data_IF_898709305848
#
_entry.id   IF_898709305848
#
_cell.length_a   1.000
_cell.length_b   1.000
_cell.length_c   1.000
_cell.angle_alpha   90.00
_cell.angle_beta   90.00
_cell.angle_gamma   90.00
#
_symmetry.space_group_name_H-M   'P 1'
#
loop_
_entity.id
_entity.type
_entity.pdbx_description
1 polymer ?
#
# COMPACT_ATOMS: atom_id res chain seq x y z
N UNK A 1 11.29 8.45 -3.70
CA UNK A 1 10.13 7.31 -3.11
C UNK A 1 10.19 7.32 -1.38
N UNK A 2 9.60 7.43 -0.76
CA UNK A 2 9.55 7.06 0.35
C UNK A 2 8.59 5.37 0.67
N UNK A 3 8.79 4.45 -0.24
CA UNK A 3 8.27 3.51 -0.10
C UNK A 3 9.11 2.50 0.05
N UNK A 4 8.46 1.91 1.13
CA UNK A 4 9.32 1.03 1.76
C UNK A 4 8.90 -0.74 0.35
N UNK A 5 10.07 -1.48 0.29
CA UNK A 5 10.14 -2.70 -0.71
C UNK A 5 10.23 -3.62 0.14
N UNK A 6 9.57 -4.28 1.22
CA UNK A 6 9.49 -5.40 1.56
C UNK A 6 9.85 -6.69 0.82
N UNK A 7 11.13 -7.43 0.74
CA UNK A 7 10.64 -8.70 0.25
C UNK A 7 10.86 -10.23 0.61
N UNK A 8 10.16 -9.86 1.31
CA UNK A 8 9.69 -11.33 2.65
C UNK A 8 8.27 -10.77 3.52
N UNK A 9 7.93 -11.82 3.93
CA UNK A 9 6.36 -11.31 4.61
C UNK A 9 7.22 -10.91 6.31
N UNK A 10 8.35 -11.34 6.45
CA UNK A 10 8.99 -10.76 7.93
C UNK A 10 9.06 -9.37 8.10
N UNK A 11 9.56 -8.61 6.84
CA UNK A 11 10.16 -6.99 6.51
C UNK A 11 8.59 -6.76 6.45
N UNK A 12 7.50 -7.66 6.01
CA UNK A 12 6.07 -6.23 5.69
C UNK A 12 5.70 -6.35 7.08
N UNK A 13 5.65 -7.60 8.22
CA UNK A 13 5.36 -7.23 9.43
C UNK A 13 6.20 -6.42 9.93
N UNK A 14 7.50 -6.37 10.27
CA UNK A 14 8.38 -5.26 10.45
C UNK A 14 8.02 -4.01 9.85
N UNK A 15 7.84 -3.59 8.55
CA UNK A 15 7.34 -2.34 8.36
C UNK A 15 5.62 -1.99 8.79
N UNK A 16 5.07 -3.18 9.04
CA UNK A 16 3.62 -2.73 9.68
C UNK A 16 3.64 -2.30 10.92
N UNK A 17 4.06 -3.31 11.59
CA UNK A 17 4.90 -3.13 13.42
C UNK A 17 5.68 -1.77 13.53
N UNK A 18 6.16 -1.38 12.84
CA UNK A 18 7.61 -0.61 13.07
C UNK A 18 6.90 0.73 12.95
N UNK A 19 5.37 0.93 12.21
CA UNK A 19 5.02 2.38 11.91
C UNK A 19 4.35 3.21 12.79
N UNK A 20 4.40 2.69 13.92
CA UNK A 20 4.37 3.22 15.20
C UNK A 20 2.49 3.74 15.38
N UNK A 21 2.83 5.13 15.49
CA UNK A 21 1.69 5.73 15.32
C UNK A 21 1.11 6.13 13.73
N UNK A 22 1.88 6.30 13.38
CA UNK A 22 1.38 5.90 12.00
C UNK A 22 0.80 4.92 11.09
N UNK A 23 0.09 5.04 10.21
CA UNK A 23 -0.64 3.93 9.90
C UNK A 23 0.24 3.26 8.14
N UNK A 24 -0.31 2.33 7.98
CA UNK A 24 0.58 1.54 6.78
C UNK A 24 -0.18 1.21 5.72
N UNK A 25 0.00 2.42 4.45
CA UNK A 25 -0.22 2.29 3.26
C UNK A 25 0.47 1.41 2.29
N UNK A 26 -0.53 0.43 2.07
CA UNK A 26 0.48 -0.79 1.00
C UNK A 26 -0.76 -0.80 -0.17
N UNK A 27 0.80 -0.79 -1.22
CA UNK A 27 0.34 -0.75 -2.52
C UNK A 27 0.86 -2.40 -3.56
N UNK A 28 -0.03 -2.88 -3.38
CA UNK A 28 -0.04 -4.60 -4.19
C UNK A 28 0.14 -4.12 -5.69
N UNK A 29 1.13 -4.18 -5.74
CA UNK A 29 1.43 -4.22 -7.78
C UNK A 29 1.95 -5.09 -8.36
N UNK A 30 2.36 -5.04 -9.51
CA UNK A 30 3.66 -5.98 -10.49
C UNK A 30 4.57 -5.48 -11.49
N UNK A 31 5.00 -5.36 -11.86
CA UNK A 31 5.83 -5.03 -12.92
C UNK A 31 5.49 -4.75 -14.56
N UNK A 32 4.63 -5.58 -14.32
CA UNK A 32 3.53 -6.12 -15.44
C UNK A 32 2.62 -4.98 -15.73
N UNK A 33 1.96 -4.33 -14.78
CA UNK A 33 0.44 -3.65 -14.67
C UNK A 33 1.19 -2.67 -15.20
N UNK A 34 0.21 -2.52 -16.47
CA UNK A 34 0.25 -1.44 -17.22
C UNK A 34 -0.65 -0.09 -15.89
N UNK A 35 -1.63 0.06 -15.84
CA UNK A 35 -2.13 0.73 -14.43
C UNK A 35 -1.51 1.40 -14.01
N UNK A 36 -0.90 0.56 -12.67
CA UNK A 36 0.19 0.90 -12.11
C UNK A 36 1.40 2.03 -12.20
N UNK A 37 1.75 1.56 -14.09
CA UNK A 37 2.85 2.58 -14.08
C UNK A 37 2.22 3.82 -14.68
N UNK A 38 0.39 4.02 -14.86
CA UNK A 38 0.56 5.21 -15.11
C UNK A 38 0.07 5.98 -13.87
N UNK A 39 0.03 5.60 -12.75
CA UNK A 39 -0.60 6.20 -11.60
C UNK A 39 1.16 6.32 -10.52
N UNK A 40 1.75 6.43 -10.89
CA UNK A 40 3.19 6.08 -9.85
C UNK A 40 3.72 7.64 -9.39
N UNK A 41 3.43 8.49 -10.65
CA UNK A 41 4.15 9.76 -9.86
C UNK A 41 3.05 10.00 -9.20
N UNK A 42 1.42 9.78 -9.29
CA UNK A 42 0.25 10.43 -8.38
C UNK A 42 0.85 9.78 -7.33
N UNK A 43 0.90 8.73 -6.96
CA UNK A 43 1.52 7.58 -5.79
C UNK A 43 2.98 8.58 -4.89
N UNK A 44 3.73 8.79 -6.14
CA UNK A 44 5.21 9.96 -5.64
C UNK A 44 4.60 10.73 -4.55
N UNK A 45 3.75 11.50 -5.50
CA UNK A 45 2.92 12.96 -4.86
C UNK A 45 2.13 12.52 -3.62
N UNK A 46 1.52 11.46 -3.33
CA UNK A 46 0.29 11.30 -2.45
C UNK A 46 0.94 10.74 -1.31
N UNK A 47 1.84 10.10 -1.17
CA UNK A 47 3.37 9.47 -0.45
C UNK A 47 4.02 11.02 0.67
N UNK A 48 4.34 11.65 -0.24
CA UNK A 48 5.29 13.21 -0.21
C UNK A 48 4.04 13.94 0.91
N UNK A 49 2.80 13.84 0.30
CA UNK A 49 1.69 14.64 1.09
C UNK A 49 1.57 13.99 2.28
N UNK A 50 1.36 12.95 2.56
CA UNK A 50 0.75 11.93 3.68
C UNK A 50 1.98 11.48 4.40
N UNK A 51 3.33 11.83 4.22
CA UNK A 51 4.28 11.02 4.81
C UNK A 51 4.14 11.01 6.12
N UNK A 52 3.57 11.96 6.94
CA UNK A 52 3.34 12.34 8.25
C UNK A 52 2.63 11.40 8.59
N UNK A 53 1.33 11.05 8.19
CA UNK A 53 0.06 10.27 8.30
C UNK A 53 0.54 8.39 7.97
N UNK A 54 1.19 8.52 7.10
CA UNK A 54 1.61 6.81 6.50
C UNK A 54 2.88 6.70 6.16
N UNK A 55 2.98 5.53 6.78
CA UNK A 55 4.25 4.87 5.94
C UNK A 55 3.88 4.35 4.53
N UNK A 56 4.47 4.17 3.57
CA UNK A 56 3.92 4.02 2.23
C UNK A 56 5.08 2.53 2.01
N UNK A 57 4.30 1.47 1.80
CA UNK A 57 4.80 -0.28 1.56
C UNK A 57 4.28 -0.40 0.00
N UNK A 58 5.62 -0.80 -0.90
CA UNK A 58 5.46 -1.68 -2.38
C UNK A 58 5.22 -2.30 -2.19
N UNK A 59 4.25 -3.62 -1.98
CA UNK A 59 4.19 -4.63 -2.10
C UNK A 59 4.13 -5.59 -3.75
N UNK A 60 5.22 -5.92 -3.97
CA UNK A 60 5.37 -6.69 -5.38
C UNK A 60 4.92 -8.24 -5.35
N UNK A 61 3.96 -8.30 -5.90
CA UNK A 61 3.26 -9.71 -5.84
C UNK A 61 3.98 -10.87 -6.51
N UNK A 62 4.86 -10.36 -7.24
CA UNK A 62 6.12 -11.50 -7.92
C UNK A 62 7.42 -11.68 -6.77
N UNK A 63 7.32 -11.33 -6.04
CA UNK A 63 8.79 -10.90 -4.36
C UNK A 63 7.52 -11.61 -3.50
N UNK A 64 6.14 -11.44 -3.42
CA UNK A 64 5.62 -11.29 -2.09
C UNK A 64 4.04 -11.97 -2.36
N UNK A 65 4.10 -13.05 -3.30
CA UNK A 65 3.08 -13.80 -3.32
C UNK A 65 2.41 -14.26 -2.33
N UNK A 66 2.74 -14.46 -1.01
CA UNK A 66 2.20 -15.08 0.15
C UNK A 66 1.42 -13.89 0.38
N UNK A 67 1.59 -12.37 0.50
CA UNK A 67 1.56 -11.27 0.85
C UNK A 67 -0.13 -11.14 -0.18
N UNK A 68 -0.29 -11.24 -1.81
CA UNK A 68 -1.26 -11.44 -2.70
C UNK A 68 -2.35 -13.01 -2.18
N UNK A 69 -1.41 -13.57 -1.58
CA UNK A 69 -2.52 -14.77 -1.39
C UNK A 69 -3.23 -14.43 -0.05
N UNK A 70 -2.47 -14.08 1.04
CA UNK A 70 -3.08 -13.77 2.48
C UNK A 70 -4.05 -13.00 2.25
N UNK A 71 -4.09 -11.91 1.47
CA UNK A 71 -5.16 -10.84 1.54
C UNK A 71 -5.96 -10.94 0.50
N UNK A 72 -5.95 -12.11 -0.30
CA UNK A 72 -6.87 -12.00 -1.68
C UNK A 72 -6.52 -11.02 -2.26
N UNK A 73 -5.27 -10.74 -2.97
CA UNK A 73 -5.03 -9.44 -3.48
C UNK A 73 -4.97 -9.80 -5.14
N UNK A 74 -6.32 -10.43 -6.03
CA UNK A 74 -6.79 -10.96 -7.50
C UNK A 74 -6.47 -9.90 -8.66
N UNK A 75 -6.69 -8.55 -7.95
CA UNK A 75 -6.83 -7.53 -8.89
C UNK A 75 -5.83 -6.49 -8.86
N UNK A 76 -4.98 -5.90 -9.53
CA UNK A 76 -3.88 -4.63 -9.48
C UNK A 76 -3.97 -3.73 -10.14
N UNK A 77 -4.18 -2.20 -9.56
CA UNK A 77 -3.27 -2.34 -8.28
C UNK A 77 -4.46 -2.41 -7.23
N UNK A 78 -4.08 -3.30 -6.38
CA UNK A 78 -4.52 -3.49 -4.82
C UNK A 78 -4.15 -2.02 -3.89
N UNK A 79 -4.94 -1.37 -2.91
CA UNK A 79 -4.73 -0.53 -2.20
C UNK A 79 -4.90 -0.66 -0.60
N UNK A 80 -4.10 -1.69 0.55
CA UNK A 80 -4.46 -1.58 1.71
C UNK A 80 -4.02 -0.98 2.73
N UNK A 81 -4.61 -0.58 3.76
CA UNK A 81 -4.78 0.77 4.60
C UNK A 81 -4.70 -0.93 6.10
N UNK A 82 -3.33 -0.26 7.45
CA UNK A 82 -2.97 -0.99 8.46
C UNK A 82 -3.11 -0.30 9.41
N UNK A 83 -3.64 -0.38 10.56
CA UNK A 83 -3.20 0.46 11.77
C UNK A 83 -2.63 -0.64 12.92
N UNK A 84 -1.65 -0.55 12.62
CA UNK A 84 -0.93 -2.00 13.58
C UNK A 84 -1.13 -3.27 12.84
N UNK A 85 -0.11 -3.92 13.48
CA UNK A 85 -0.46 -5.50 13.31
C UNK A 85 -1.98 -5.87 13.70
N UNK A 86 -1.97 -6.68 11.96
CA UNK A 86 -3.11 -7.22 12.42
C UNK A 86 -4.18 -7.48 10.60
N UNK A 87 -5.74 -7.02 10.41
CA UNK A 87 -6.07 -6.93 9.08
C UNK A 87 -6.12 -5.65 9.37
N UNK A 88 -6.19 -5.33 7.45
CA UNK A 88 -6.50 -4.17 7.30
C UNK A 88 -7.85 -3.68 7.24
N UNK A 89 -7.59 -2.42 7.55
CA UNK A 89 -8.51 -1.43 8.22
C UNK A 89 -9.54 -0.99 6.73
N UNK A 90 -8.70 -0.86 6.02
CA UNK A 90 -9.10 -0.26 4.71
C UNK A 90 -8.51 -0.98 3.56
N UNK A 91 -9.58 -1.54 2.38
CA UNK A 91 -9.11 -2.23 0.91
C UNK A 91 -9.77 -1.31 -0.12
N UNK A 92 -9.06 -0.74 -1.43
CA UNK A 92 -9.60 -0.33 -2.37
C UNK A 92 -8.94 -1.20 -3.41
N UNK A 93 -9.65 -1.36 -4.73
CA UNK A 93 -9.16 -1.66 -5.85
C UNK A 93 -9.35 -1.28 -7.03
N UNK A 94 -8.47 -0.92 -7.65
CA UNK A 94 -8.14 -0.10 -9.14
C UNK A 94 -7.25 0.84 -9.47
N UNK A 95 -7.27 1.39 -10.40
CA UNK A 95 -5.91 2.06 -10.98
C UNK A 95 -6.25 3.75 -11.52
N UNK A 96 -7.10 4.53 -10.35
CA UNK A 96 -7.48 5.86 -10.69
C UNK A 96 -6.89 6.80 -9.41
N UNK A 97 -6.40 6.98 -10.04
CA UNK A 97 -5.32 8.26 -8.99
C UNK A 97 -5.63 8.89 -7.84
N UNK A 98 -7.20 9.61 -8.33
CA UNK A 98 -8.46 10.39 -8.19
C UNK A 98 -9.05 9.47 -7.08
N UNK A 99 -9.25 8.60 -7.02
CA UNK A 99 -10.07 7.50 -5.68
C UNK A 99 -9.17 6.76 -5.13
N UNK A 100 -7.88 6.73 -5.35
CA UNK A 100 -6.61 6.23 -4.39
C UNK A 100 -6.63 7.09 -3.24
N UNK A 101 -6.77 8.63 -3.68
CA UNK A 101 -6.37 9.89 -3.21
C UNK A 101 -7.41 9.90 -2.06
N UNK A 102 -9.07 9.84 -2.44
CA UNK A 102 -10.05 9.97 -1.55
C UNK A 102 -9.95 9.26 -0.73
N UNK A 103 -9.48 8.18 -0.91
CA UNK A 103 -9.76 6.43 0.08
C UNK A 103 -8.43 6.82 0.98
N UNK A 104 -6.96 7.17 0.90
CA UNK A 104 -6.20 7.53 1.58
C UNK A 104 -6.38 8.67 2.79
N UNK A 105 -6.95 9.87 2.11
CA UNK A 105 -7.50 11.01 3.04
C UNK A 105 -8.75 10.47 3.96
N UNK A 106 -9.93 9.71 3.66
CA UNK A 106 -10.98 8.95 4.43
C UNK A 106 -10.45 8.16 5.45
N UNK A 107 -9.38 7.28 5.17
CA UNK A 107 -8.70 6.65 6.27
C UNK A 107 -7.37 7.29 6.85
N UNK A 108 -7.64 8.18 7.14
CA UNK A 108 -6.62 9.16 7.72
C UNK A 108 -6.83 9.12 9.48
N UNK A 109 -8.28 9.69 9.59
CA UNK A 109 -8.77 9.80 10.38
C UNK A 109 -9.31 8.97 11.61
N UNK A 110 -9.37 7.28 10.90
CA UNK A 110 -10.38 6.27 10.93
C UNK A 110 -8.99 5.68 12.39
#
# INVERSE_FOLDING_TARGET
MPFQHPQSLQEFFGAVTGAGEKKVFVQVSAEWCGPCQLIKDDMATLAEDLAETYVFVYADVEKMEEVADTFECSTMPTFLIFKGPGAPIGRYEGGKADKIREFAVENKDK
#
